data_IF_151855425781
#
_entry.id   IF_151855425781
#
_cell.length_a   1.000
_cell.length_b   1.000
_cell.length_c   1.000
_cell.angle_alpha   90.00
_cell.angle_beta   90.00
_cell.angle_gamma   90.00
#
_symmetry.space_group_name_H-M   'P 1'
#
loop_
_entity.id
_entity.type
_entity.pdbx_description
1 polymer ?
#
# COMPACT_ATOMS: atom_id res chain seq x y z
N UNK A 1 27.36 -3.86 -2.06
CA UNK A 1 26.14 -2.93 -1.40
C UNK A 1 26.07 -1.83 -0.56
N UNK A 2 27.19 -1.76 -0.02
CA UNK A 2 27.88 -0.85 0.67
C UNK A 2 28.28 0.51 -0.03
N UNK A 3 28.01 0.66 -1.17
CA UNK A 3 28.01 2.15 -2.02
C UNK A 3 27.04 2.84 -1.78
N UNK A 4 25.79 2.01 -1.92
CA UNK A 4 24.03 3.08 -1.89
C UNK A 4 24.26 3.57 -0.61
N UNK A 5 24.52 3.75 0.66
CA UNK A 5 24.60 4.15 2.05
C UNK A 5 25.52 5.42 1.72
N UNK A 6 26.81 5.50 1.16
CA UNK A 6 27.86 6.65 1.43
C UNK A 6 27.04 8.39 0.79
N UNK A 7 27.21 9.33 1.93
CA UNK A 7 26.99 10.68 1.09
C UNK A 7 27.43 10.93 0.32
N UNK A 8 26.65 11.41 -0.64
CA UNK A 8 27.18 11.28 -2.43
C UNK A 8 28.32 12.58 -2.11
N UNK A 9 29.56 12.87 -2.72
CA UNK A 9 30.69 13.81 -2.70
C UNK A 9 30.11 14.95 -3.68
N UNK A 10 29.39 15.75 -3.71
CA UNK A 10 28.77 16.88 -4.70
C UNK A 10 30.06 17.92 -5.25
N UNK A 11 31.31 17.82 -4.64
CA UNK A 11 32.19 18.93 -4.70
C UNK A 11 32.93 18.35 -5.50
N UNK A 12 33.46 16.69 -5.37
CA UNK A 12 34.46 16.12 -6.81
C UNK A 12 33.33 16.39 -7.74
N UNK A 13 32.30 16.04 -8.14
CA UNK A 13 31.44 15.59 -8.88
C UNK A 13 31.39 17.21 -9.78
N UNK A 14 31.20 18.23 -9.13
CA UNK A 14 31.12 20.00 -9.20
C UNK A 14 32.59 20.30 -10.28
N UNK A 15 33.50 19.65 -9.99
CA UNK A 15 34.70 19.65 -10.35
C UNK A 15 35.05 18.87 -11.62
N UNK A 16 34.52 17.91 -11.81
CA UNK A 16 34.84 17.18 -12.66
C UNK A 16 33.89 17.09 -13.96
N UNK A 17 32.20 17.06 -13.76
CA UNK A 17 31.30 17.03 -14.57
C UNK A 17 30.77 18.51 -14.83
N UNK A 18 31.07 19.66 -14.35
CA UNK A 18 30.70 20.73 -14.06
C UNK A 18 28.80 20.85 -13.46
N UNK A 19 28.82 22.40 -12.95
CA UNK A 19 27.76 22.64 -12.13
C UNK A 19 26.66 22.03 -12.61
N UNK A 20 26.52 22.05 -13.54
CA UNK A 20 24.38 21.80 -14.38
C UNK A 20 24.31 20.50 -14.40
N UNK A 21 25.25 19.10 -14.30
CA UNK A 21 25.11 18.15 -13.91
C UNK A 21 25.14 17.82 -12.64
N UNK A 22 25.69 18.67 -11.58
CA UNK A 22 26.39 18.43 -10.47
C UNK A 22 24.87 18.65 -9.76
N UNK A 23 23.66 19.65 -9.70
CA UNK A 23 22.26 20.32 -9.49
C UNK A 23 21.72 19.28 -9.85
N UNK A 24 21.16 18.14 -11.41
CA UNK A 24 20.71 17.59 -11.31
C UNK A 24 20.88 16.07 -10.34
N UNK A 25 21.94 16.05 -10.14
CA UNK A 25 22.27 14.83 -9.03
C UNK A 25 21.98 15.29 -7.80
N UNK A 26 22.08 16.57 -7.09
CA UNK A 26 21.91 17.12 -5.83
C UNK A 26 20.09 17.25 -5.91
N UNK A 27 19.50 17.64 -6.68
CA UNK A 27 17.78 17.88 -7.07
C UNK A 27 17.50 15.95 -6.62
N UNK A 28 18.36 15.59 -7.50
CA UNK A 28 18.09 13.31 -7.17
C UNK A 28 18.06 13.41 -5.73
N UNK A 29 18.96 13.81 -5.14
CA UNK A 29 19.61 13.16 -3.91
C UNK A 29 18.25 14.03 -2.67
N UNK A 30 18.00 15.09 -2.77
CA UNK A 30 17.10 15.99 -2.33
C UNK A 30 15.70 15.09 -2.52
N UNK A 31 15.16 14.73 -3.69
CA UNK A 31 13.79 14.02 -4.15
C UNK A 31 13.75 12.63 -3.15
N UNK A 32 14.94 12.02 -3.42
CA UNK A 32 15.06 11.05 -2.65
C UNK A 32 15.11 10.69 -1.21
N UNK A 33 15.38 11.87 -0.23
CA UNK A 33 15.24 12.27 1.29
C UNK A 33 14.22 12.99 1.21
N UNK A 34 13.28 13.32 0.70
CA UNK A 34 12.04 13.95 0.96
C UNK A 34 11.08 12.62 0.77
N UNK A 35 10.96 11.36 -0.36
CA UNK A 35 10.46 10.59 -0.22
C UNK A 35 10.48 9.47 0.78
N UNK A 36 11.99 9.55 1.60
CA UNK A 36 11.65 8.39 2.14
C UNK A 36 11.11 8.45 3.70
N UNK A 37 10.15 9.69 3.92
CA UNK A 37 9.50 9.83 5.13
C UNK A 37 7.71 9.00 4.59
N UNK A 38 7.41 10.05 3.29
CA UNK A 38 6.16 9.09 2.89
C UNK A 38 6.23 7.73 2.72
N UNK A 39 7.49 7.04 2.37
CA UNK A 39 7.90 5.79 2.04
C UNK A 39 7.57 5.11 3.79
N UNK A 40 8.25 5.67 4.62
CA UNK A 40 7.87 4.87 6.10
C UNK A 40 6.65 5.13 6.50
N UNK A 41 5.91 6.30 6.38
CA UNK A 41 4.92 6.27 7.01
C UNK A 41 3.84 5.47 6.16
N UNK A 42 3.75 5.16 4.42
CA UNK A 42 3.13 3.87 4.07
C UNK A 42 3.45 2.98 4.42
N UNK A 43 4.43 2.45 4.82
CA UNK A 43 5.31 1.21 5.07
C UNK A 43 4.65 0.86 6.50
N UNK A 44 4.07 1.84 7.28
CA UNK A 44 3.72 1.09 8.73
C UNK A 44 2.32 1.24 8.43
N UNK A 45 1.68 2.05 7.60
CA UNK A 45 0.00 2.31 7.58
C UNK A 45 -0.16 0.63 7.01
N UNK A 46 0.67 0.63 6.27
CA UNK A 46 0.40 -1.11 5.12
C UNK A 46 0.65 -1.99 6.43
N UNK A 47 0.81 -2.33 7.33
CA UNK A 47 1.12 -3.58 8.42
C UNK A 47 -0.02 -3.26 9.55
N UNK A 48 -0.34 -2.24 9.39
CA UNK A 48 -1.47 -1.64 10.78
C UNK A 48 -2.36 -2.37 9.70
N UNK A 49 -2.90 -1.85 8.29
CA UNK A 49 -4.01 -2.39 7.94
C UNK A 49 -4.17 -3.67 7.64
N UNK A 50 -2.90 -4.50 7.27
CA UNK A 50 -2.60 -5.90 7.13
C UNK A 50 -3.29 -6.79 8.65
N UNK A 51 -2.69 -6.11 9.80
CA UNK A 51 -2.91 -6.68 10.92
C UNK A 51 -4.21 -6.83 11.41
N UNK A 52 -4.99 -4.98 11.31
CA UNK A 52 -6.63 -5.41 11.70
C UNK A 52 -7.85 -6.07 10.71
N UNK A 53 -7.13 -6.41 9.27
CA UNK A 53 -8.49 -7.58 8.68
C UNK A 53 -8.32 -8.91 9.32
N UNK A 54 -7.65 -8.89 10.13
CA UNK A 54 -7.77 -10.28 10.80
C UNK A 54 -8.15 -10.68 12.09
N UNK A 55 -8.84 -9.31 12.61
CA UNK A 55 -9.72 -9.36 13.63
C UNK A 55 -10.84 -8.53 13.39
N UNK A 56 -11.55 -8.47 12.54
CA UNK A 56 -12.84 -7.48 11.83
C UNK A 56 -13.93 -8.57 12.05
N UNK A 57 -14.82 -8.10 12.80
CA UNK A 57 -16.04 -9.17 12.97
C UNK A 57 -16.77 -9.70 11.63
N UNK A 58 -17.10 -8.52 10.54
CA UNK A 58 -17.66 -8.70 9.27
C UNK A 58 -16.96 -9.52 8.37
N UNK A 59 -15.46 -9.78 8.44
CA UNK A 59 -14.62 -10.65 7.76
C UNK A 59 -14.59 -11.91 8.53
N UNK A 60 -14.59 -11.87 10.01
CA UNK A 60 -15.17 -13.33 10.67
C UNK A 60 -15.99 -13.91 10.00
N UNK A 61 -17.40 -13.19 9.90
CA UNK A 61 -18.61 -13.67 9.39
C UNK A 61 -18.72 -14.28 8.36
N UNK A 62 -17.96 -14.03 7.34
CA UNK A 62 -17.83 -14.46 5.77
C UNK A 62 -17.49 -15.46 5.92
N UNK A 63 -15.71 -15.26 6.13
CA UNK A 63 -14.70 -16.72 6.60
C UNK A 63 -15.35 -17.41 7.32
N UNK A 64 -16.27 -17.31 7.92
CA UNK A 64 -16.47 -18.44 9.32
C UNK A 64 -17.63 -19.46 8.63
N UNK A 65 -18.59 -19.83 10.01
CA UNK A 65 -19.35 -21.11 9.57
C UNK A 65 -20.55 -20.51 8.64
N UNK A 66 -20.86 -19.02 9.09
CA UNK A 66 -21.83 -18.63 8.47
C UNK A 66 -22.17 -18.27 6.63
N UNK A 67 -20.61 -18.04 6.29
CA UNK A 67 -20.33 -18.58 4.92
C UNK A 67 -20.51 -19.60 4.33
N UNK A 68 -20.39 -20.58 5.01
CA UNK A 68 -20.15 -21.79 4.52
C UNK A 68 -21.56 -22.19 4.26
N UNK A 69 -22.69 -21.80 5.27
CA UNK A 69 -24.03 -22.02 4.95
C UNK A 69 -25.00 -21.01 4.14
N UNK A 70 -24.08 -20.21 3.37
CA UNK A 70 -25.40 -19.27 3.39
C UNK A 70 -24.20 -19.52 1.55
N UNK A 71 -26.05 -18.95 0.60
CA UNK A 71 -25.38 -19.57 -0.65
C UNK A 71 -25.80 -18.18 -1.73
N UNK A 72 -25.43 -17.40 -2.17
CA UNK A 72 -25.15 -16.48 -2.85
C UNK A 72 -26.15 -16.80 -4.30
N UNK A 73 -26.93 -15.68 -5.03
CA UNK A 73 -27.69 -15.64 -5.91
C UNK A 73 -26.68 -15.86 -7.29
N UNK A 74 -27.03 -16.44 -8.28
CA UNK A 74 -26.11 -16.53 -9.89
C UNK A 74 -26.46 -14.93 -9.75
N UNK A 75 -25.38 -14.29 -10.50
CA UNK A 75 -25.14 -12.75 -11.13
C UNK A 75 -25.64 -13.41 -12.81
N UNK A 76 -26.17 -14.30 -13.27
CA UNK A 76 -26.28 -14.06 -14.48
C UNK A 76 -27.88 -14.94 -14.74
N UNK A 77 -28.41 -14.42 -15.68
CA UNK A 77 -29.72 -14.99 -15.42
C UNK A 77 -30.14 -16.38 -16.22
N UNK A 78 -28.55 -17.06 -17.21
CA UNK A 78 -28.64 -18.22 -17.42
C UNK A 78 -27.96 -19.42 -17.07
N UNK A 79 -28.25 -19.99 -16.48
CA UNK A 79 -27.32 -21.39 -16.42
C UNK A 79 -25.82 -21.22 -15.38
N UNK A 80 -26.14 -20.26 -13.92
CA UNK A 80 -25.01 -19.76 -13.27
C UNK A 80 -25.60 -20.90 -12.19
N UNK A 81 -23.92 -21.48 -11.49
CA UNK A 81 -24.65 -22.59 -10.38
C UNK A 81 -24.34 -21.40 -9.52
N UNK A 82 -25.03 -21.83 -8.26
CA UNK A 82 -24.98 -21.46 -6.92
C UNK A 82 -23.50 -21.09 -6.18
N UNK A 83 -23.16 -20.52 -5.66
CA UNK A 83 -21.85 -19.95 -5.38
C UNK A 83 -22.06 -20.06 -3.42
N UNK A 84 -20.91 -20.39 -3.15
CA UNK A 84 -20.72 -19.93 -1.75
C UNK A 84 -20.51 -18.71 -1.07
N UNK A 85 -20.80 -17.96 -0.05
CA UNK A 85 -20.36 -16.45 0.24
C UNK A 85 -19.37 -16.69 0.74
N UNK A 86 -18.36 -17.67 1.29
CA UNK A 86 -17.23 -18.21 1.69
C UNK A 86 -15.91 -17.80 0.69
N UNK A 87 -16.13 -18.41 -0.42
CA UNK A 87 -15.54 -18.34 -1.92
C UNK A 87 -14.80 -16.70 -1.95
N UNK A 88 -15.61 -15.84 -1.63
CA UNK A 88 -15.80 -14.31 -1.40
C UNK A 88 -14.99 -14.18 -0.18
N UNK A 89 -14.65 -14.59 0.65
CA UNK A 89 -13.48 -14.37 1.83
C UNK A 89 -12.70 -13.90 1.33
N UNK A 90 -11.57 -14.23 0.56
CA UNK A 90 -10.18 -13.26 0.20
C UNK A 90 -10.56 -11.51 -0.34
N UNK A 91 -11.59 -11.89 -0.98
CA UNK A 91 -11.78 -10.80 -1.80
C UNK A 91 -12.33 -9.51 -0.73
N UNK A 92 -13.07 -9.91 0.35
CA UNK A 92 -13.73 -9.40 1.35
C UNK A 92 -12.69 -8.71 2.48
N UNK A 93 -11.23 -9.72 2.16
CA UNK A 93 -10.24 -9.21 3.50
C UNK A 93 -9.20 -8.15 3.10
N UNK A 94 -9.27 -8.42 1.51
CA UNK A 94 -8.64 -7.46 0.14
C UNK A 94 -9.25 -5.80 0.59
N UNK A 95 -10.68 -6.00 0.22
CA UNK A 95 -11.76 -4.60 0.26
C UNK A 95 -11.18 -3.72 1.40
N UNK A 96 -11.32 -4.67 2.41
CA UNK A 96 -11.23 -4.18 3.78
C UNK A 96 -10.35 -3.31 4.08
N UNK A 97 -9.03 -4.13 3.71
CA UNK A 97 -7.59 -3.90 3.24
C UNK A 97 -7.53 -2.30 2.62
N UNK A 98 -8.18 -2.45 1.24
CA UNK A 98 -7.89 -1.31 0.52
C UNK A 98 -9.03 -0.11 1.18
N UNK A 99 -10.16 -0.25 1.82
CA UNK A 99 -10.76 0.89 2.33
C UNK A 99 -9.78 1.32 3.76
N UNK A 100 -9.51 0.87 4.46
CA UNK A 100 -8.53 1.57 5.08
C UNK A 100 -7.67 2.16 4.63
N UNK A 101 -7.07 1.92 4.01
CA UNK A 101 -5.66 2.31 3.10
C UNK A 101 -6.51 3.86 2.36
N UNK A 102 -7.58 3.78 1.68
CA UNK A 102 -7.92 4.83 1.22
C UNK A 102 -8.75 6.07 1.94
N UNK A 103 -9.30 5.05 2.99
CA UNK A 103 -9.96 6.24 3.92
C UNK A 103 -8.30 6.99 4.94
N UNK A 104 -7.17 6.24 5.62
CA UNK A 104 -6.31 6.75 6.17
C UNK A 104 -4.96 7.55 5.24
N UNK A 105 -5.21 7.33 3.89
CA UNK A 105 -3.96 7.91 2.89
C UNK A 105 -4.98 9.18 2.32
N UNK A 106 -6.29 9.41 2.38
CA UNK A 106 -6.82 10.78 2.35
C UNK A 106 -6.61 11.49 3.25
N UNK A 107 -6.79 10.69 4.52
CA UNK A 107 -6.74 11.93 6.08
C UNK A 107 -5.10 12.33 6.26
N UNK A 108 -4.28 10.94 6.15
CA UNK A 108 -2.77 11.58 6.10
C UNK A 108 -2.34 12.54 4.90
N UNK A 109 -3.04 12.53 3.87
CA UNK A 109 -2.12 13.41 2.57
C UNK A 109 -2.71 14.92 2.75
N UNK A 110 -3.04 15.44 3.28
CA UNK A 110 -3.36 16.45 3.78
C UNK A 110 -2.90 17.33 4.65
N UNK A 111 -1.67 16.73 5.21
CA UNK A 111 -0.75 17.15 6.20
C UNK A 111 0.40 16.99 6.38
N UNK A 112 0.97 16.76 5.24
CA UNK A 112 2.02 16.88 4.24
C UNK A 112 2.12 17.10 2.86
N UNK A 113 1.54 18.44 2.71
CA UNK A 113 1.44 19.08 1.38
C UNK A 113 1.37 20.99 2.07
#
# INVERSE_FOLDING_TARGET
MSQCLKFQPLSLIRSYMGEKMTFYFALSGFYNQMLILPAFVGLIVFIYGAASVASDEPTSDICGSYGNSTYMCPRCDKTCPFWKLIDSCVYSKVAKRCYFVDNIHIVLGFICI
#
